data_IF_947456075138
#
_entry.id   IF_947456075138
#
_cell.length_a   1.000
_cell.length_b   1.000
_cell.length_c   1.000
_cell.angle_alpha   90.00
_cell.angle_beta   90.00
_cell.angle_gamma   90.00
#
_symmetry.space_group_name_H-M   'P 1'
#
loop_
_entity.id
_entity.type
_entity.pdbx_description
1 polymer ?
#
# COMPACT_ATOMS: atom_id res chain seq x y z
N UNK A 1 -0.79 -5.21 8.76
CA UNK A 1 -0.82 -4.60 10.11
C UNK A 1 -0.76 -6.27 11.08
N UNK A 2 0.17 -5.47 12.15
CA UNK A 2 1.03 -6.97 13.00
C UNK A 2 1.18 -7.87 12.34
N UNK A 3 1.69 -8.92 13.34
CA UNK A 3 1.15 -10.49 13.24
C UNK A 3 0.34 -11.06 12.50
N UNK A 4 -0.53 -10.67 13.48
CA UNK A 4 -2.06 -11.00 12.30
C UNK A 4 -2.28 -10.95 11.10
N UNK A 5 -1.65 -9.84 10.76
CA UNK A 5 -1.82 -9.67 9.11
C UNK A 5 -0.78 -10.20 8.23
N UNK A 6 0.27 -10.75 9.00
CA UNK A 6 1.68 -11.13 8.44
C UNK A 6 0.93 -12.51 7.99
N UNK A 7 0.83 -13.56 9.26
CA UNK A 7 0.08 -14.62 9.10
C UNK A 7 -0.78 -15.18 8.75
N UNK A 8 -1.77 -13.68 7.92
CA UNK A 8 -3.06 -14.08 6.76
C UNK A 8 -2.18 -13.81 5.31
N UNK A 9 -1.28 -13.03 5.10
CA UNK A 9 -0.63 -13.23 3.87
C UNK A 9 0.07 -14.16 3.35
N UNK A 10 1.14 -14.18 4.67
CA UNK A 10 1.59 -15.76 4.00
C UNK A 10 1.28 -16.97 4.01
N UNK A 11 -0.02 -17.14 4.79
CA UNK A 11 -0.88 -18.45 4.30
C UNK A 11 -1.81 -18.31 3.26
N UNK A 12 -2.09 -17.56 2.66
CA UNK A 12 -3.09 -17.08 1.79
C UNK A 12 -2.65 -16.63 0.33
N UNK A 13 -1.69 -15.95 0.30
CA UNK A 13 -1.12 -14.95 -0.40
C UNK A 13 -0.54 -16.55 -1.80
N UNK A 14 0.16 -17.15 -1.31
CA UNK A 14 0.51 -18.33 -2.92
C UNK A 14 -0.50 -19.07 -3.27
N UNK A 15 -1.75 -19.07 -2.81
CA UNK A 15 -3.15 -19.62 -2.93
C UNK A 15 -3.32 -19.08 -4.01
N UNK A 16 -4.15 -17.37 -3.67
CA UNK A 16 -4.29 -16.41 -4.48
C UNK A 16 -3.66 -16.26 -5.69
N UNK A 17 -2.68 -16.10 -5.44
CA UNK A 17 -1.24 -15.83 -6.90
C UNK A 17 -1.95 -16.87 -7.89
N UNK A 18 -2.18 -17.71 -7.59
CA UNK A 18 -1.80 -18.94 -8.32
C UNK A 18 -3.18 -19.34 -8.89
N UNK A 19 -4.62 -19.30 -8.01
CA UNK A 19 -5.94 -18.83 -8.51
C UNK A 19 -6.12 -17.55 -9.32
N UNK A 20 -5.77 -16.82 -9.20
CA UNK A 20 -6.16 -15.88 -10.34
C UNK A 20 -4.83 -15.28 -10.93
N UNK A 21 -4.03 -15.91 -11.10
CA UNK A 21 -3.33 -16.15 -11.88
C UNK A 21 -2.30 -14.61 -11.94
N UNK A 22 -2.16 -14.15 -10.66
CA UNK A 22 -1.46 -12.64 -10.46
C UNK A 22 -0.10 -12.56 -11.38
N UNK A 23 0.12 -12.09 -12.16
CA UNK A 23 1.57 -11.49 -12.29
C UNK A 23 2.69 -10.99 -11.46
N UNK A 24 2.11 -9.88 -10.55
CA UNK A 24 3.32 -8.70 -9.92
C UNK A 24 1.72 -8.45 -8.97
N UNK A 25 2.93 -8.97 -7.45
CA UNK A 25 2.15 -8.56 -5.93
C UNK A 25 2.96 -7.25 -5.49
N UNK A 26 1.91 -5.99 -4.81
CA UNK A 26 2.68 -4.87 -4.25
C UNK A 26 1.86 -5.29 -3.00
N UNK A 27 2.71 -5.48 -1.73
CA UNK A 27 1.96 -5.12 -0.22
C UNK A 27 2.34 -3.42 0.30
N UNK A 28 1.57 -3.01 0.86
CA UNK A 28 1.57 -1.93 1.89
C UNK A 28 2.42 -2.49 3.00
N UNK A 29 3.91 -2.84 3.64
CA UNK A 29 4.29 -3.42 4.68
C UNK A 29 4.45 -2.38 6.18
N UNK A 30 3.66 -1.21 5.95
CA UNK A 30 3.97 0.17 6.98
C UNK A 30 3.81 -0.57 8.41
N UNK A 31 2.85 -1.05 8.51
CA UNK A 31 2.66 -1.81 10.12
C UNK A 31 2.95 -2.66 9.96
N UNK A 32 3.80 -3.42 9.62
CA UNK A 32 4.47 -5.12 9.64
C UNK A 32 4.26 -5.26 11.08
N UNK A 33 5.46 -4.57 11.56
CA UNK A 33 6.54 -4.72 12.91
C UNK A 33 5.66 -4.61 14.12
N UNK A 34 5.18 -5.26 14.57
CA UNK A 34 4.67 -4.98 15.60
C UNK A 34 3.50 -3.71 15.48
N UNK A 35 2.93 -3.40 14.62
CA UNK A 35 2.37 -2.31 14.17
C UNK A 35 2.47 -1.19 13.80
N UNK A 36 3.67 -0.81 13.45
CA UNK A 36 4.91 -0.13 13.57
C UNK A 36 5.95 -0.18 12.31
N UNK A 37 6.54 0.30 11.15
CA UNK A 37 7.43 0.21 10.69
C UNK A 37 7.59 -1.52 10.14
N UNK A 38 8.61 -1.85 9.52
CA UNK A 38 8.86 -3.67 8.69
C UNK A 38 10.74 -3.52 9.49
N UNK A 39 10.99 -4.56 9.19
CA UNK A 39 12.16 -4.89 9.41
C UNK A 39 12.51 -5.70 8.39
N UNK A 40 13.75 -6.61 8.13
CA UNK A 40 14.35 -6.71 6.77
C UNK A 40 14.10 -8.70 7.17
N UNK A 41 13.66 -8.98 8.24
CA UNK A 41 13.43 -10.60 8.20
C UNK A 41 11.83 -10.73 7.96
N UNK A 42 11.07 -9.45 8.13
CA UNK A 42 9.32 -9.69 7.32
C UNK A 42 9.61 -9.08 6.26
N UNK A 43 10.31 -8.68 5.80
CA UNK A 43 10.59 -8.04 4.14
C UNK A 43 10.77 -9.65 3.56
N UNK A 44 11.61 -10.14 3.59
CA UNK A 44 12.41 -11.16 3.15
C UNK A 44 10.79 -12.52 3.55
N UNK A 45 10.51 -12.41 4.67
CA UNK A 45 9.42 -13.68 4.79
C UNK A 45 7.84 -13.32 3.43
N UNK A 46 7.80 -11.48 2.97
CA UNK A 46 6.61 -11.56 2.40
C UNK A 46 7.47 -11.65 0.63
N UNK A 47 8.75 -11.12 1.28
CA UNK A 47 8.88 -12.02 -0.74
C UNK A 47 9.14 -13.75 -0.63
N UNK A 48 9.66 -13.91 0.04
CA UNK A 48 9.08 -15.67 -0.25
C UNK A 48 7.65 -16.04 -0.53
N UNK A 49 6.80 -15.59 0.04
CA UNK A 49 5.57 -16.04 -0.48
C UNK A 49 5.24 -15.19 -1.84
N UNK A 50 5.86 -14.54 -2.61
CA UNK A 50 5.07 -13.57 -3.54
C UNK A 50 5.08 -12.57 -3.79
N UNK A 51 5.62 -11.81 -2.67
CA UNK A 51 5.14 -10.24 -2.66
C UNK A 51 6.34 -9.71 -4.05
N UNK A 52 6.08 -9.12 -4.75
CA UNK A 52 7.68 -8.35 -5.39
C UNK A 52 7.65 -7.41 -5.07
N UNK A 53 6.87 -6.39 -4.57
CA UNK A 53 7.78 -4.99 -3.79
C UNK A 53 6.77 -4.20 -2.79
N UNK A 54 7.52 -3.75 -1.69
CA UNK A 54 6.62 -3.57 -0.36
C UNK A 54 6.64 -1.92 -0.56
N UNK A 55 5.59 -1.24 -0.63
CA UNK A 55 5.45 0.19 -0.13
C UNK A 55 5.34 0.47 1.52
N UNK A 56 5.41 1.77 1.81
CA UNK A 56 5.01 1.82 2.79
C UNK A 56 4.41 3.03 3.57
N UNK A 57 4.52 3.75 4.50
CA UNK A 57 4.12 5.55 4.83
C UNK A 57 4.89 5.98 5.95
N UNK A 58 4.12 6.81 6.73
CA UNK A 58 4.64 7.50 7.83
C UNK A 58 5.59 6.78 9.43
N UNK A 59 5.43 5.57 8.74
CA UNK A 59 6.13 4.38 10.00
C UNK A 59 6.88 3.88 9.77
N UNK A 60 7.66 4.07 8.63
CA UNK A 60 8.80 3.26 7.89
C UNK A 60 10.33 3.62 8.79
N UNK A 61 10.36 3.98 9.57
CA UNK A 61 11.69 4.76 10.15
C UNK A 61 11.25 4.60 11.47
N UNK A 62 10.54 3.79 12.16
CA UNK A 62 9.74 3.55 13.08
C UNK A 62 10.38 2.08 13.83
N UNK A 63 10.89 1.37 13.07
CA UNK A 63 12.09 0.01 13.38
C UNK A 63 13.36 0.98 12.71
N UNK A 64 14.64 0.74 13.86
CA UNK A 64 16.26 1.54 13.40
C UNK A 64 16.51 1.14 12.12
N UNK A 65 16.57 -0.07 12.20
CA UNK A 65 16.97 -1.40 11.13
C UNK A 65 17.03 -0.75 9.76
N UNK A 66 15.47 0.07 9.83
CA UNK A 66 15.09 0.29 8.53
C UNK A 66 16.07 0.67 7.77
N UNK A 67 16.68 2.10 8.68
CA UNK A 67 17.54 3.05 7.65
C UNK A 67 18.72 2.46 6.91
N UNK A 68 19.08 1.22 7.75
CA UNK A 68 20.70 0.70 7.43
C UNK A 68 20.11 -0.54 5.52
N UNK A 69 19.12 -1.22 6.08
CA UNK A 69 19.40 -2.00 4.78
C UNK A 69 18.23 -1.65 3.59
N UNK A 70 17.42 -0.11 3.70
CA UNK A 70 16.67 0.37 2.81
C UNK A 70 17.34 0.60 1.99
N UNK A 71 18.73 0.63 1.73
CA UNK A 71 19.63 1.36 1.27
C UNK A 71 20.20 0.17 0.10
N UNK A 72 19.99 -1.29 0.44
CA UNK A 72 20.13 -2.10 -0.60
C UNK A 72 18.84 -2.95 -0.93
N UNK A 73 17.64 -2.73 -0.63
CA UNK A 73 16.81 -3.87 -0.64
C UNK A 73 15.50 -2.56 -1.80
N UNK A 74 15.98 -2.94 -2.48
CA UNK A 74 15.78 -1.88 -4.18
C UNK A 74 13.45 -2.21 -3.73
N UNK A 75 13.12 -3.27 -3.64
CA UNK A 75 11.80 -3.96 -3.34
C UNK A 75 11.44 -3.65 -2.21
N UNK A 76 12.09 -2.50 -1.60
CA UNK A 76 11.17 -2.27 -0.48
C UNK A 76 11.17 -0.35 -0.50
N UNK A 77 10.06 0.11 -0.72
CA UNK A 77 9.99 1.70 -1.06
C UNK A 77 9.34 2.67 -0.16
N UNK A 78 10.16 3.39 0.33
CA UNK A 78 9.57 4.67 0.95
C UNK A 78 8.46 5.49 0.77
N UNK A 79 8.17 6.43 0.98
CA UNK A 79 7.18 7.43 0.41
C UNK A 79 8.16 8.24 -0.68
N UNK A 80 7.81 8.35 -1.99
CA UNK A 80 9.39 9.57 -2.56
C UNK A 80 9.47 10.97 -2.58
N UNK A 81 8.45 11.47 -1.50
CA UNK A 81 8.35 13.02 -1.41
C UNK A 81 8.95 13.10 0.21
N UNK A 82 9.86 12.38 0.15
CA UNK A 82 10.40 12.62 2.15
C UNK A 82 11.87 13.49 1.50
N UNK A 83 12.21 13.99 2.41
CA UNK A 83 13.40 15.43 1.75
C UNK A 83 14.63 14.24 1.03
N UNK A 84 14.87 15.00 0.76
CA UNK A 84 16.34 14.66 -0.18
C UNK A 84 17.36 14.04 0.12
N UNK A 85 17.99 12.96 0.18
CA UNK A 85 19.10 12.20 0.99
C UNK A 85 18.61 11.28 1.76
N UNK A 86 17.30 10.89 2.02
CA UNK A 86 16.62 10.17 2.79
C UNK A 86 16.63 8.76 1.59
N UNK A 87 17.63 7.72 3.02
CA UNK A 87 17.42 6.60 2.23
C UNK A 87 16.78 6.11 2.10
N UNK A 88 17.16 4.77 0.67
CA UNK A 88 16.13 4.00 0.19
C UNK A 88 15.32 4.76 -1.09
N UNK A 89 14.51 4.27 -1.86
CA UNK A 89 13.81 4.65 -3.49
C UNK A 89 12.54 5.04 -2.49
N UNK A 90 11.74 5.79 -3.30
CA UNK A 90 10.19 5.92 -3.45
C UNK A 90 9.98 5.53 -4.83
N UNK A 91 9.87 5.39 -5.48
CA UNK A 91 10.32 4.96 -7.17
C UNK A 91 10.84 4.13 -7.52
N UNK A 92 10.42 2.84 -8.36
CA UNK A 92 11.55 2.31 -9.10
C UNK A 92 10.67 0.95 -9.93
N UNK A 93 11.65 1.22 -11.16
CA UNK A 93 10.82 -0.27 -12.19
C UNK A 93 11.69 -1.48 -11.73
N UNK A 94 10.80 -2.76 -11.93
CA UNK A 94 11.34 -3.87 -11.92
C UNK A 94 10.65 -4.49 -13.18
N UNK A 95 11.52 -5.67 -13.67
CA UNK A 95 10.81 -6.18 -14.79
C UNK A 95 10.49 -7.38 -14.64
N UNK A 96 9.46 -7.83 -15.05
CA UNK A 96 8.67 -9.44 -14.69
C UNK A 96 7.71 -9.78 -15.90
N UNK A 97 8.17 -10.94 -16.84
CA UNK A 97 7.38 -11.15 -17.27
C UNK A 97 7.75 -10.46 -19.17
N UNK A 98 8.81 -10.21 -19.11
CA UNK A 98 9.43 -8.98 -20.43
C UNK A 98 8.53 -7.57 -19.95
N UNK A 99 7.68 -7.32 -19.33
CA UNK A 99 7.16 -6.47 -18.88
C UNK A 99 8.11 -5.32 -17.68
N UNK A 100 7.67 -4.05 -17.84
CA UNK A 100 8.57 -2.83 -17.25
C UNK A 100 7.22 -2.60 -16.07
N UNK A 101 7.52 -2.49 -14.99
CA UNK A 101 6.11 -2.18 -13.99
C UNK A 101 6.70 -0.53 -12.68
N UNK A 102 6.54 0.14 -13.26
CA UNK A 102 6.77 0.75 -12.07
C UNK A 102 5.98 1.20 -11.38
N UNK A 103 6.91 0.99 -9.70
CA UNK A 103 5.80 0.89 -8.55
C UNK A 103 6.53 2.70 -8.10
N UNK A 104 5.59 2.76 -7.65
CA UNK A 104 5.77 4.56 -6.93
C UNK A 104 4.69 4.92 -5.47
N UNK A 105 5.39 5.31 -4.43
CA UNK A 105 5.42 5.38 -3.26
C UNK A 105 4.76 6.69 -2.46
N UNK A 106 3.97 7.40 -2.36
CA UNK A 106 3.66 8.93 -1.78
C UNK A 106 2.99 8.89 -0.19
N UNK A 107 3.54 10.21 -0.27
CA UNK A 107 2.57 10.15 1.50
C UNK A 107 2.05 11.90 0.59
N UNK A 108 0.87 11.82 1.46
CA UNK A 108 -0.16 13.43 1.50
C UNK A 108 0.71 14.24 2.86
N UNK A 109 0.06 15.34 2.65
CA UNK A 109 0.76 16.23 3.60
C UNK A 109 -0.46 16.98 4.98
N UNK A 110 -1.64 16.52 4.30
CA UNK A 110 -2.67 16.62 5.27
C UNK A 110 -2.45 15.52 6.37
N UNK A 111 -3.09 16.25 7.43
CA UNK A 111 -2.25 15.78 8.92
C UNK A 111 -1.54 14.34 9.26
N UNK A 112 -0.48 14.31 7.73
CA UNK A 112 0.52 13.72 7.75
C UNK A 112 1.93 14.26 8.47
N UNK A 113 2.85 13.32 8.49
CA UNK A 113 4.39 13.58 8.89
C UNK A 113 5.07 14.58 7.70
N UNK A 114 5.51 15.65 7.86
CA UNK A 114 6.24 16.53 7.06
C UNK A 114 7.24 15.98 6.22
N UNK A 115 6.73 16.41 4.42
CA UNK A 115 7.46 15.80 3.91
C UNK A 115 7.19 17.20 2.52
N UNK A 116 8.12 16.89 1.42
CA UNK A 116 7.35 18.30 0.08
C UNK A 116 5.85 17.80 -0.25
N UNK A 117 5.72 19.16 -0.95
CA UNK A 117 4.28 18.96 -0.98
C UNK A 117 3.92 18.10 -1.81
N UNK A 118 2.60 17.17 -1.76
CA UNK A 118 3.05 16.07 -3.04
C UNK A 118 2.32 16.23 -4.28
N UNK A 119 1.65 16.79 -4.20
CA UNK A 119 1.36 17.72 -5.34
C UNK A 119 2.31 18.43 -6.64
N UNK A 120 3.08 19.38 -6.23
CA UNK A 120 4.25 20.14 -7.00
C UNK A 120 5.30 18.81 -7.14
N UNK A 121 5.35 17.88 -6.42
CA UNK A 121 6.38 17.03 -6.30
C UNK A 121 6.31 16.18 -7.46
N UNK A 122 5.14 15.20 -7.83
CA UNK A 122 4.42 14.51 -8.64
C UNK A 122 4.45 15.25 -10.27
N UNK A 123 3.89 16.15 -10.13
CA UNK A 123 3.62 17.06 -10.88
C UNK A 123 5.08 17.15 -12.01
N UNK A 124 6.10 17.17 -11.51
CA UNK A 124 7.00 17.14 -11.80
C UNK A 124 8.16 16.13 -12.46
N UNK A 125 8.05 14.92 -11.45
CA UNK A 125 8.37 13.73 -11.67
C UNK A 125 7.57 12.85 -12.44
N UNK A 126 6.29 12.61 -12.86
CA UNK A 126 5.33 12.50 -13.81
C UNK A 126 5.64 12.63 -15.33
N UNK A 127 6.81 13.70 -15.11
CA UNK A 127 6.81 14.05 -17.08
C UNK A 127 8.17 13.04 -17.06
N UNK A 128 8.74 12.71 -16.36
CA UNK A 128 9.79 11.57 -17.11
C UNK A 128 9.38 10.16 -16.93
N UNK A 129 8.39 9.73 -16.34
CA UNK A 129 7.28 8.44 -16.26
C UNK A 129 6.45 8.39 -17.20
N UNK A 130 6.24 7.56 -18.53
CA UNK A 130 5.00 7.78 -19.68
C UNK A 130 5.04 5.96 -19.74
N UNK A 131 3.82 5.79 -19.53
CA UNK A 131 2.91 4.61 -20.22
C UNK A 131 3.44 3.79 -21.36
N UNK A 132 3.62 2.66 -21.48
CA UNK A 132 4.49 2.24 -22.77
C UNK A 132 5.97 2.97 -23.36
N UNK A 133 6.26 3.90 -23.00
CA UNK A 133 7.74 4.79 -23.20
C UNK A 133 8.64 4.49 -22.43
N UNK A 134 8.67 4.83 -20.73
CA UNK A 134 9.54 4.38 -19.55
C UNK A 134 9.17 3.00 -18.65
N UNK A 135 7.16 3.09 -18.79
CA UNK A 135 7.20 1.81 -17.93
C UNK A 135 6.04 1.17 -19.23
N UNK A 136 5.45 -0.10 -19.02
CA UNK A 136 4.53 -0.97 -19.34
C UNK A 136 3.34 -0.53 -18.59
N UNK A 137 3.67 -0.51 -17.39
CA UNK A 137 2.61 -0.40 -16.05
C UNK A 137 2.69 0.62 -14.85
N UNK A 138 2.33 1.61 -14.40
CA UNK A 138 2.56 2.14 -13.70
C UNK A 138 1.20 2.18 -12.24
N UNK A 139 1.96 1.49 -11.07
CA UNK A 139 1.28 1.57 -9.63
C UNK A 139 2.11 2.57 -8.46
N UNK A 140 1.00 3.81 -8.34
CA UNK A 140 0.76 4.44 -7.11
C UNK A 140 0.30 4.19 -5.74
N UNK A 141 1.09 4.00 -4.84
CA UNK A 141 0.52 4.26 -3.65
C UNK A 141 0.30 5.07 -3.16
N UNK A 142 -0.45 6.29 -2.45
CA UNK A 142 -0.70 7.23 -2.34
C UNK A 142 -1.10 7.06 -0.67
N UNK A 143 -0.16 6.94 0.32
CA UNK A 143 -0.14 7.28 1.66
C UNK A 143 -0.76 8.16 2.45
N UNK A 144 -1.96 8.52 2.26
CA UNK A 144 -2.87 9.91 2.84
C UNK A 144 -3.74 9.48 4.21
N UNK A 145 -4.15 10.62 4.95
CA UNK A 145 -5.29 10.53 5.46
C UNK A 145 -6.39 11.13 5.40
N UNK A 146 -6.71 12.03 4.34
CA UNK A 146 -7.49 12.26 4.47
C UNK A 146 -7.84 12.31 2.64
N UNK A 147 -9.58 11.70 2.70
CA UNK A 147 -9.83 11.21 1.03
C UNK A 147 -9.95 11.84 0.24
N UNK A 148 -10.17 13.64 0.30
CA UNK A 148 -10.18 14.41 -0.87
C UNK A 148 -8.62 14.35 -1.55
N UNK A 149 -7.44 14.10 -0.59
CA UNK A 149 -6.25 14.22 -0.88
C UNK A 149 -5.99 12.69 -1.70
N UNK A 150 -6.36 11.75 -1.39
CA UNK A 150 -6.17 10.62 -2.21
C UNK A 150 -6.92 10.38 -3.70
N UNK A 151 -8.32 10.84 -3.85
CA UNK A 151 -9.06 11.25 -4.63
C UNK A 151 -8.77 11.97 -5.98
N UNK A 152 -7.74 13.22 -5.45
CA UNK A 152 -7.47 14.66 -5.97
C UNK A 152 -5.87 13.74 -6.54
N UNK A 153 -5.12 12.95 -6.16
CA UNK A 153 -4.22 12.02 -6.73
C UNK A 153 -4.74 11.12 -7.80
N UNK A 154 -5.86 10.19 -7.56
CA UNK A 154 -6.55 9.71 -8.41
C UNK A 154 -6.87 10.50 -9.70
N UNK A 155 -7.47 11.63 -10.01
CA UNK A 155 -7.71 12.76 -10.76
C UNK A 155 -6.30 13.02 -11.48
N UNK A 156 -5.44 13.30 -10.81
CA UNK A 156 -4.55 13.86 -11.42
C UNK A 156 -3.58 13.29 -12.52
N UNK A 157 -3.65 11.86 -12.04
CA UNK A 157 -2.94 10.53 -12.96
C UNK A 157 -3.81 9.61 -13.31
N UNK A 158 -4.98 10.49 -13.93
CA UNK A 158 -6.43 9.76 -14.73
C UNK A 158 -5.24 9.45 -16.22
N UNK A 159 -5.27 8.77 -16.41
CA UNK A 159 -4.47 8.26 -17.91
C UNK A 159 -3.45 7.99 -17.82
N UNK A 160 -2.16 8.42 -16.73
CA UNK A 160 -1.20 8.39 -16.52
C UNK A 160 -0.62 7.12 -15.89
N UNK A 161 -1.24 6.85 -14.84
CA UNK A 161 -1.00 5.08 -14.13
C UNK A 161 -2.15 4.26 -14.34
N UNK A 162 -1.57 3.07 -14.10
CA UNK A 162 -2.16 2.21 -14.40
C UNK A 162 -3.28 2.07 -13.06
N UNK A 163 -3.12 2.42 -12.51
CA UNK A 163 -3.16 2.29 -10.90
C UNK A 163 -3.01 3.11 -9.99
N UNK A 164 -3.98 3.90 -9.07
CA UNK A 164 -3.61 4.83 -8.08
C UNK A 164 -4.74 4.04 -6.75
N UNK A 165 -4.16 3.84 -5.63
CA UNK A 165 -4.44 3.60 -4.62
C UNK A 165 -3.69 4.38 -3.17
N UNK A 166 -5.23 4.33 -2.55
CA UNK A 166 -5.11 5.02 -1.17
C UNK A 166 -4.40 3.95 0.16
N UNK A 167 -3.75 4.24 0.88
CA UNK A 167 -3.11 3.49 1.89
C UNK A 167 -3.35 4.17 3.64
N UNK A 168 -3.05 3.52 4.43
CA UNK A 168 -3.00 4.73 5.78
C UNK A 168 -4.45 4.39 6.85
N UNK A 169 -5.56 4.72 6.43
CA UNK A 169 -6.63 5.04 7.19
C UNK A 169 -7.07 3.08 7.43
N UNK A 170 -6.35 2.53 7.01
CA UNK A 170 -6.97 0.41 7.16
C UNK A 170 -8.44 0.36 7.58
N UNK A 171 -9.33 0.99 6.71
CA UNK A 171 -10.58 1.09 6.42
C UNK A 171 -10.84 0.73 4.88
N UNK A 172 -11.21 -0.29 4.11
CA UNK A 172 -11.49 -0.88 3.14
C UNK A 172 -12.14 0.32 2.10
N UNK A 173 -12.24 0.70 1.28
CA UNK A 173 -13.31 1.68 0.86
C UNK A 173 -14.36 1.05 -0.28
N UNK A 174 -15.51 1.69 -0.85
CA UNK A 174 -16.21 1.08 -1.85
C UNK A 174 -15.92 1.47 -3.51
N UNK A 175 -15.08 2.87 -3.21
CA UNK A 175 -15.33 3.55 -4.62
C UNK A 175 -13.91 2.97 -5.64
N UNK A 176 -14.18 1.74 -5.79
CA UNK A 176 -13.25 1.31 -6.47
C UNK A 176 -13.90 1.54 -8.06
N UNK A 177 -13.07 1.54 -9.07
CA UNK A 177 -13.46 1.90 -10.44
C UNK A 177 -11.94 2.31 -11.18
N UNK A 178 -12.55 1.99 -12.36
CA UNK A 178 -11.65 2.69 -13.42
C UNK A 178 -12.00 4.00 -13.81
N UNK A 179 -11.26 4.77 -13.90
CA UNK A 179 -11.75 6.34 -13.84
C UNK A 179 -11.66 6.53 -15.51
N UNK A 180 -12.07 7.78 -16.22
CA UNK A 180 -12.66 8.00 -17.46
C UNK A 180 -11.09 8.10 -18.49
N UNK A 181 -10.07 8.69 -18.08
CA UNK A 181 -8.51 8.44 -18.64
C UNK A 181 -8.35 7.18 -18.80
N UNK A 182 -8.76 5.77 -17.88
CA UNK A 182 -8.24 4.36 -17.62
C UNK A 182 -7.37 4.02 -16.65
N UNK A 183 -7.42 4.77 -15.48
CA UNK A 183 -6.48 4.77 -14.51
C UNK A 183 -7.62 4.04 -13.88
N UNK A 184 -7.33 2.63 -13.08
CA UNK A 184 -7.88 1.84 -11.94
C UNK A 184 -7.81 3.02 -10.79
N UNK A 185 -8.61 2.90 -9.75
CA UNK A 185 -8.96 4.03 -8.42
C UNK A 185 -9.73 3.17 -7.11
N UNK A 186 -9.01 3.70 -6.06
CA UNK A 186 -9.58 2.73 -5.31
C UNK A 186 -9.14 3.88 -3.25
N UNK A 187 -10.03 4.59 -2.74
CA UNK A 187 -9.24 5.74 -2.21
C UNK A 187 -8.53 5.41 -0.98
N UNK A 188 -9.15 3.81 -0.26
CA UNK A 188 -8.12 2.69 0.77
C UNK A 188 -8.38 1.42 0.29
N UNK A 189 -6.91 0.77 0.06
CA UNK A 189 -7.50 -0.46 -0.14
C UNK A 189 -7.62 -1.62 1.48
N UNK A 190 -7.81 -0.49 2.49
CA UNK A 190 -8.13 -1.51 3.58
C UNK A 190 -6.69 -1.93 4.30
N UNK A 191 -6.73 -2.71 5.52
CA UNK A 191 -5.04 -3.65 6.05
C UNK A 191 -5.33 -4.82 5.33
N UNK A 192 -4.44 -5.68 5.98
CA UNK A 192 -4.27 -6.94 6.43
C UNK A 192 -4.18 -6.81 7.67
N UNK A 193 -5.04 -7.72 8.25
CA UNK A 193 -5.23 -7.94 9.70
C UNK A 193 -6.18 -8.64 10.64
N UNK A 194 -6.41 -8.02 11.80
CA UNK A 194 -7.64 -8.35 12.23
C UNK A 194 -8.30 -7.44 12.67
N UNK A 195 -9.73 -7.11 12.06
CA UNK A 195 -11.16 -6.05 12.04
C UNK A 195 -11.56 -6.10 13.21
N UNK A 196 -11.55 -7.22 14.24
CA UNK A 196 -12.35 -7.28 15.71
C UNK A 196 -11.67 -6.14 16.28
N UNK A 197 -10.93 -5.53 15.72
CA UNK A 197 -9.83 -4.42 16.58
C UNK A 197 -10.33 -2.57 15.82
N UNK A 198 -9.26 -1.58 16.23
CA UNK A 198 -9.91 -0.55 16.03
C UNK A 198 -8.88 0.20 15.34
N UNK A 199 -9.06 0.08 13.56
CA UNK A 199 -8.34 0.36 12.61
C UNK A 199 -6.45 -0.79 13.14
N UNK A 200 -6.55 -1.75 13.36
CA UNK A 200 -5.56 -3.25 13.64
C UNK A 200 -5.12 -2.83 15.05
N UNK A 201 -5.63 -1.63 16.14
CA UNK A 201 -4.68 -1.87 17.49
C UNK A 201 -5.96 -2.26 18.19
N UNK A 202 -5.56 -2.95 19.27
CA UNK A 202 -6.70 -3.58 20.48
C UNK A 202 -7.36 -2.89 21.12
N UNK A 203 -8.31 -3.07 20.79
CA UNK A 203 -10.17 -2.43 20.80
C UNK A 203 -10.07 -2.51 22.21
N UNK A 204 -9.71 -2.63 23.35
CA UNK A 204 -9.86 -2.21 24.89
C UNK A 204 -8.77 -0.96 25.26
N UNK A 205 -7.82 -1.27 24.65
CA UNK A 205 -6.73 0.02 25.01
C UNK A 205 -7.38 1.25 24.08
N UNK A 206 -7.36 0.87 23.05
CA UNK A 206 -8.42 2.17 21.95
C UNK A 206 -9.32 3.10 22.88
N UNK A 207 -10.63 2.25 23.14
CA UNK A 207 -11.79 2.61 23.32
C UNK A 207 -11.21 3.42 24.74
N UNK A 208 -10.47 2.77 25.70
CA UNK A 208 -9.98 3.62 26.68
C UNK A 208 -9.93 5.00 26.64
N UNK A 209 -8.69 4.47 25.58
CA UNK A 209 -8.27 6.34 25.40
C UNK A 209 -9.20 7.38 24.44
N UNK A 210 -10.43 6.66 23.98
CA UNK A 210 -10.88 7.83 23.45
C UNK A 210 -12.20 8.19 24.61
N UNK A 211 -12.60 7.41 25.25
CA UNK A 211 -13.32 7.82 26.37
C UNK A 211 -12.34 8.67 27.65
N UNK A 212 -10.96 8.36 27.77
CA UNK A 212 -10.63 8.91 29.27
C UNK A 212 -9.86 10.00 28.27
N UNK A 213 -9.20 10.46 27.20
CA UNK A 213 -8.87 11.35 26.54
C UNK A 213 -7.07 10.71 26.91
N UNK A 214 -6.99 10.08 27.43
CA UNK A 214 -5.13 9.75 28.21
C UNK A 214 -4.44 8.91 27.33
N UNK A 215 -3.56 9.61 26.71
CA UNK A 215 -2.49 8.66 26.02
C UNK A 215 -1.71 7.55 27.26
N UNK A 216 -2.43 6.22 26.90
CA UNK A 216 -1.73 5.95 27.97
C UNK A 216 -0.63 4.80 27.40
N UNK A 217 -0.17 4.02 28.07
CA UNK A 217 0.90 2.71 26.63
C UNK A 217 0.80 2.70 25.47
N UNK A 218 1.68 2.26 24.96
CA UNK A 218 1.76 2.12 23.69
C UNK A 218 0.71 1.13 22.83
N UNK A 219 -0.55 1.29 21.79
CA UNK A 219 -0.94 0.72 21.59
C UNK A 219 -0.55 -0.69 20.75
N UNK A 220 -1.01 -1.73 21.05
CA UNK A 220 -0.61 -3.23 20.55
C UNK A 220 -1.71 -3.97 19.61
N UNK A 221 -0.99 -4.15 17.87
CA UNK A 221 -1.85 -4.32 17.01
C UNK A 221 -2.61 -5.76 17.63
N UNK A 222 -3.51 -5.92 17.14
CA UNK A 222 -5.17 -6.98 17.44
C UNK A 222 -3.95 -8.56 17.27
N UNK A 223 -4.27 -9.44 17.95
CA UNK A 223 -3.67 -11.22 17.65
C UNK A 223 -4.85 -11.92 17.68
N UNK A 224 -6.08 -11.12 16.48
CA UNK A 224 -7.36 -12.39 16.54
C UNK A 224 -6.99 -12.60 14.70
N UNK A 225 -7.96 -13.46 14.31
CA UNK A 225 -7.50 -14.10 12.93
C UNK A 225 -7.75 -12.96 12.03
N UNK A 226 -6.85 -12.46 11.04
CA UNK A 226 -6.60 -11.76 10.14
C UNK A 226 -7.34 -11.92 9.29
N UNK A 227 -7.54 -10.91 8.30
CA UNK A 227 -8.80 -10.81 7.17
C UNK A 227 -7.74 -10.19 5.96
N UNK A 228 -7.15 -10.82 4.98
CA UNK A 228 -6.73 -10.00 3.82
C UNK A 228 -7.47 -9.16 3.14
N UNK A 229 -7.43 -8.00 3.26
CA UNK A 229 -7.80 -6.48 2.40
C UNK A 229 -6.98 -6.28 0.79
N UNK A 230 -7.58 -6.16 0.02
CA UNK A 230 -6.19 -5.36 -1.13
C UNK A 230 -7.40 -5.32 -2.59
N UNK A 231 -7.29 -5.07 -3.51
CA UNK A 231 -7.71 -4.66 -4.80
C UNK A 231 -6.71 -5.65 -5.85
N UNK A 232 -7.41 -6.70 -6.96
CA UNK A 232 -6.73 -7.10 -8.09
C UNK A 232 -6.97 -6.16 -9.12
N UNK A 233 -6.36 -6.08 -10.29
CA UNK A 233 -6.30 -5.19 -11.12
C UNK A 233 -5.98 -6.08 -12.90
N UNK A 234 -6.61 -5.80 -13.56
CA UNK A 234 -6.47 -6.29 -14.79
C UNK A 234 -5.77 -4.93 -15.46
N UNK A 235 -4.45 -5.03 -16.36
CA UNK A 235 -4.05 -4.02 -17.03
C UNK A 235 -3.86 -4.71 -19.03
N UNK A 236 -3.99 -3.39 -19.49
CA UNK A 236 -3.95 -3.46 -20.88
C UNK A 236 -2.69 -3.26 -21.43
N UNK A 237 -1.54 -4.50 -21.82
CA UNK A 237 -0.39 -4.39 -22.43
C UNK A 237 -0.23 -3.40 -24.00
N UNK A 238 -1.28 -3.41 -24.23
CA UNK A 238 -0.67 -1.67 -24.86
C UNK A 238 -1.15 -0.94 -24.82
N UNK A 239 -1.68 -0.34 -24.40
CA UNK A 239 -2.19 1.49 -23.39
C UNK A 239 -1.33 1.13 -22.30
N UNK A 240 -1.48 0.59 -21.48
CA UNK A 240 -0.53 0.24 -20.08
C UNK A 240 -2.03 1.00 -19.00
N UNK A 241 -2.92 0.76 -19.50
CA UNK A 241 -4.25 1.47 -18.40
C UNK A 241 -4.88 0.21 -18.09
N UNK A 242 -5.68 0.57 -17.20
CA UNK A 242 -6.34 -0.76 -16.23
C UNK A 242 -8.13 -1.00 -17.42
N UNK A 243 -8.05 -1.94 -17.32
CA UNK A 243 -9.70 -2.78 -18.04
C UNK A 243 -10.45 -3.24 -16.76
N UNK A 244 -10.01 -3.69 -15.81
CA UNK A 244 -11.03 -4.12 -14.48
C UNK A 244 -10.10 -3.96 -13.44
N UNK A 245 -11.10 -3.36 -12.06
CA UNK A 245 -10.17 -3.31 -10.68
C UNK A 245 -11.66 -4.25 -10.07
N UNK A 246 -10.84 -5.16 -8.75
CA UNK A 246 -12.06 -5.99 -8.25
C UNK A 246 -11.22 -5.83 -6.64
N UNK A 247 -11.74 -5.81 -6.07
CA UNK A 247 -11.65 -5.75 -4.57
C UNK A 247 -11.33 -7.37 -3.73
N UNK A 248 -10.28 -7.62 -3.33
CA UNK A 248 -10.27 -9.21 -2.31
C UNK A 248 -10.50 -8.67 -0.73
N UNK A 249 -11.48 -9.76 -0.49
CA UNK A 249 -11.74 -9.29 0.86
C UNK A 249 -11.46 -11.00 1.36
N UNK A 250 -10.54 -11.77 1.91
CA UNK A 250 -10.63 -12.68 2.61
C UNK A 250 -10.57 -12.99 3.63
N UNK A 251 -10.73 -13.73 4.63
CA UNK A 251 -10.94 -13.92 5.83
C UNK A 251 -12.40 -13.78 6.71
N UNK A 252 -12.46 -13.57 7.76
CA UNK A 252 -13.54 -14.03 8.87
C UNK A 252 -14.24 -12.65 9.13
N UNK A 253 -13.77 -11.87 9.61
CA UNK A 253 -14.27 -10.13 9.99
C UNK A 253 -14.90 -9.53 9.25
N UNK A 254 -14.86 -9.66 7.66
CA UNK A 254 -15.80 -8.48 7.15
C UNK A 254 -16.69 -9.68 6.26
N UNK A 255 -17.37 -9.00 5.55
CA UNK A 255 -18.28 -10.07 4.54
C UNK A 255 -17.90 -9.51 3.36
N UNK A 256 -17.85 -11.00 2.86
CA UNK A 256 -17.44 -11.33 1.32
C UNK A 256 -18.36 -10.50 0.99
N UNK A 257 -17.56 -9.96 -0.03
CA UNK A 257 -18.61 -9.22 -1.07
C UNK A 257 -19.14 -10.24 -2.06
N UNK A 258 -20.24 -9.96 -2.52
CA UNK A 258 -21.37 -10.89 -3.57
C UNK A 258 -20.64 -11.11 -4.64
N UNK A 259 -20.29 -12.35 -5.31
CA UNK A 259 -19.69 -12.87 -6.44
C UNK A 259 -20.41 -13.17 -7.49
#
# INVERSE_FOLDING_TARGET
MGRSGRNIVVSKLPDLIKKHQIDFVVANGENSAGGFGITQAICNELFEVGVDVITSGNHIWDQKETMDFIREEKRLLRPWNWEEGTPGSGFEIFEKNNLKIGVMNLMGNVYMKKTDAVFPFIEEKIKQIRLKQEVDFLLVDIHAEITSEKQAMGYFLDGKATLVVGTHTHTPTLDFRVLEGGTAYQTDAGMCGDYKTIIGMDRDAALKRFFTGVRGERLQPGSGEGTISGIKIVGDTKTGLAKAIEPIIIGANLTKQFT
#
